data_IF_263041345712
#
_entry.id   IF_263041345712
#
_cell.length_a   1.000
_cell.length_b   1.000
_cell.length_c   1.000
_cell.angle_alpha   90.00
_cell.angle_beta   90.00
_cell.angle_gamma   90.00
#
_symmetry.space_group_name_H-M   'P 1'
#
loop_
_entity.id
_entity.type
_entity.pdbx_description
1 polymer ?
#
# COMPACT_ATOMS: atom_id res chain seq x y z
N UNK A 1 -17.01 -21.10 -4.14
CA UNK A 1 -16.20 -21.19 -5.22
C UNK A 1 -15.39 -20.45 -5.29
N UNK A 2 -14.19 -21.24 -6.21
CA UNK A 2 -12.69 -20.74 -6.60
C UNK A 2 -13.44 -19.97 -7.65
N UNK A 3 -12.50 -18.69 -8.13
CA UNK A 3 -13.38 -17.84 -9.01
C UNK A 3 -13.44 -16.37 -8.69
N UNK A 4 -12.67 -15.49 -9.44
CA UNK A 4 -12.83 -13.63 -9.21
C UNK A 4 -12.23 -14.02 -11.23
N UNK A 5 -12.13 -12.63 -11.35
CA UNK A 5 -12.14 -12.22 -12.56
C UNK A 5 -10.80 -12.77 -13.24
N UNK A 6 -9.75 -13.84 -12.59
CA UNK A 6 -8.71 -14.14 -13.09
C UNK A 6 -8.52 -15.57 -13.18
N UNK A 7 -9.85 -16.61 -12.41
CA UNK A 7 -9.70 -18.08 -12.03
C UNK A 7 -8.70 -18.48 -11.45
N UNK A 8 -8.30 -17.53 -10.59
CA UNK A 8 -7.60 -17.70 -9.36
C UNK A 8 -7.46 -19.17 -8.22
N UNK A 9 -6.11 -20.17 -8.28
CA UNK A 9 -6.35 -20.75 -7.32
C UNK A 9 -6.70 -20.93 -5.93
N UNK A 10 -7.15 -21.45 -4.84
CA UNK A 10 -6.77 -20.93 -3.50
C UNK A 10 -5.78 -20.37 -2.96
N UNK A 11 -5.83 -19.20 -2.28
CA UNK A 11 -4.52 -18.46 -1.67
C UNK A 11 -3.56 -18.32 -2.60
N UNK A 12 -3.80 -18.09 -4.21
CA UNK A 12 -3.14 -17.52 -4.75
C UNK A 12 -3.64 -15.79 -5.10
N UNK A 13 -2.58 -14.78 -4.83
CA UNK A 13 -2.88 -13.06 -4.70
C UNK A 13 -2.61 -12.08 -5.95
N UNK A 14 -3.15 -11.12 -6.23
CA UNK A 14 -2.92 -10.32 -7.07
C UNK A 14 -2.05 -9.05 -7.04
N UNK A 15 -2.02 -7.77 -7.48
CA UNK A 15 -0.86 -6.90 -7.67
C UNK A 15 -0.80 -6.48 -6.15
N UNK A 16 -1.77 -6.32 -5.49
CA UNK A 16 -2.04 -5.61 -3.82
C UNK A 16 -0.72 -6.13 -2.67
N UNK A 17 -0.44 -7.46 -3.29
CA UNK A 17 0.05 -8.74 -2.40
C UNK A 17 1.93 -8.37 -3.22
N UNK A 18 1.66 -8.72 -4.72
CA UNK A 18 2.74 -8.64 -4.91
C UNK A 18 3.75 -7.13 -5.14
N UNK A 19 2.93 -5.86 -5.68
CA UNK A 19 3.49 -4.78 -4.94
C UNK A 19 3.97 -4.04 -3.73
N UNK A 20 3.28 -4.71 -2.61
CA UNK A 20 3.68 -4.50 -1.14
C UNK A 20 5.01 -5.82 -0.89
N UNK A 21 4.79 -7.15 -1.67
CA UNK A 21 6.11 -7.90 -1.64
C UNK A 21 7.42 -6.79 -2.45
N UNK A 22 7.29 -6.54 -3.23
CA UNK A 22 8.23 -5.44 -3.72
C UNK A 22 8.76 -4.22 -2.79
N UNK A 23 7.87 -3.44 -2.43
CA UNK A 23 8.20 -2.42 -1.46
C UNK A 23 9.06 -3.03 -0.08
N UNK A 24 8.29 -4.34 0.48
CA UNK A 24 8.93 -4.38 1.53
C UNK A 24 10.53 -5.43 1.24
N UNK A 25 10.42 -5.68 -0.43
CA UNK A 25 12.05 -6.21 -0.93
C UNK A 25 13.00 -5.31 -0.98
N UNK A 26 12.50 -3.30 -1.15
CA UNK A 26 13.36 -2.38 -1.35
C UNK A 26 13.57 -2.06 -0.14
N UNK A 27 12.96 -1.88 0.81
CA UNK A 27 13.03 -1.40 2.06
C UNK A 27 13.79 -2.60 2.96
N UNK A 28 13.94 -3.87 2.54
CA UNK A 28 14.66 -4.72 3.33
C UNK A 28 16.46 -4.57 2.65
N UNK A 29 16.13 -4.80 1.56
CA UNK A 29 17.81 -4.74 0.62
C UNK A 29 18.45 -3.64 0.66
N UNK A 30 17.65 -2.38 0.66
CA UNK A 30 18.47 -0.76 0.94
C UNK A 30 18.55 -0.24 1.77
N UNK A 31 17.81 -0.92 3.02
CA UNK A 31 17.91 -1.24 4.59
C UNK A 31 17.65 0.94 4.42
N UNK A 32 16.35 0.80 3.89
CA UNK A 32 15.74 2.34 4.03
C UNK A 32 15.10 2.35 2.91
N UNK A 33 14.37 3.63 2.77
CA UNK A 33 13.55 3.57 1.39
C UNK A 33 14.51 4.28 0.34
N UNK A 34 14.64 3.92 -0.81
CA UNK A 34 15.21 4.44 -2.06
C UNK A 34 14.15 4.45 -2.85
N UNK A 35 13.43 5.35 -3.80
CA UNK A 35 12.49 5.70 -4.46
C UNK A 35 12.49 4.80 -5.79
N UNK A 36 14.21 4.66 -6.04
CA UNK A 36 14.49 4.17 -7.31
C UNK A 36 14.14 2.92 -7.47
N UNK A 37 15.10 2.73 -6.19
CA UNK A 37 14.45 0.91 -6.44
C UNK A 37 13.01 0.06 -5.93
N UNK A 38 12.60 0.71 -5.64
CA UNK A 38 11.05 0.77 -5.48
C UNK A 38 10.51 0.57 -6.75
N UNK A 39 10.56 1.74 -7.55
CA UNK A 39 10.44 1.83 -9.16
C UNK A 39 10.96 0.90 -9.71
N UNK A 40 12.34 0.01 -9.60
CA UNK A 40 12.94 -0.91 -10.46
C UNK A 40 12.11 -2.29 -9.91
N UNK A 41 11.97 -2.47 -8.61
CA UNK A 41 11.11 -3.71 -8.48
C UNK A 41 9.36 -3.89 -8.63
N UNK A 42 9.09 -2.76 -8.78
CA UNK A 42 7.46 -2.37 -9.57
C UNK A 42 8.19 -3.05 -11.30
N UNK A 43 8.64 -2.44 -11.64
CA UNK A 43 8.89 -2.35 -12.97
C UNK A 43 9.26 -4.65 -13.27
N UNK A 44 9.97 -4.63 -12.61
CA UNK A 44 10.50 -6.01 -12.55
C UNK A 44 9.48 -7.22 -12.39
N UNK A 45 8.66 -6.69 -11.52
CA UNK A 45 6.81 -7.35 -11.14
C UNK A 45 6.29 -7.26 -12.55
N UNK A 46 6.07 -6.27 -13.22
CA UNK A 46 5.39 -5.54 -14.29
C UNK A 46 6.33 -6.40 -15.55
N UNK A 47 7.09 -6.80 -15.81
CA UNK A 47 7.84 -6.95 -16.62
C UNK A 47 8.17 -8.54 -16.96
N UNK A 48 8.29 -9.83 -15.53
CA UNK A 48 9.12 -10.25 -15.68
C UNK A 48 8.39 -11.42 -14.57
N UNK A 49 7.17 -10.95 -13.79
CA UNK A 49 6.19 -11.67 -12.58
C UNK A 49 7.47 -11.57 -11.52
N UNK A 50 8.18 -10.48 -11.45
CA UNK A 50 8.61 -10.69 -9.63
C UNK A 50 7.65 -10.78 -8.83
N UNK A 51 7.83 -11.57 -7.86
CA UNK A 51 7.04 -11.76 -6.70
C UNK A 51 5.38 -12.15 -6.97
N UNK A 52 4.97 -12.52 -7.92
CA UNK A 52 4.18 -12.82 -8.32
C UNK A 52 3.42 -14.19 -8.10
N UNK A 53 1.91 -14.69 -7.30
CA UNK A 53 1.51 -15.97 -6.98
C UNK A 53 1.36 -16.61 -8.00
N UNK A 54 1.56 -16.09 -9.63
CA UNK A 54 1.14 -16.65 -10.81
C UNK A 54 2.54 -16.98 -11.67
N UNK A 55 3.50 -16.36 -11.35
CA UNK A 55 4.82 -15.85 -12.11
C UNK A 55 4.71 -15.22 -13.10
N UNK A 56 3.95 -14.26 -13.55
CA UNK A 56 3.32 -13.38 -14.58
C UNK A 56 2.79 -11.68 -13.70
N UNK A 57 2.67 -10.94 -14.42
CA UNK A 57 2.39 -9.93 -14.15
C UNK A 57 0.69 -9.87 -14.66
N UNK A 58 -0.19 -9.73 -13.46
CA UNK A 58 -1.61 -9.82 -14.07
C UNK A 58 -2.18 -8.42 -12.85
N UNK A 59 -3.74 -8.28 -13.22
CA UNK A 59 -4.44 -7.25 -12.45
C UNK A 59 -3.83 -5.86 -12.13
N UNK A 60 -3.11 -5.77 -12.76
CA UNK A 60 -2.40 -4.18 -12.33
C UNK A 60 -3.29 -3.32 -13.17
N UNK A 61 -3.46 -2.46 -12.14
CA UNK A 61 -4.31 -1.33 -12.29
C UNK A 61 -3.95 0.00 -13.48
N UNK A 62 -4.62 0.60 -14.34
CA UNK A 62 -4.04 1.65 -15.03
C UNK A 62 -3.58 2.46 -14.71
N UNK A 63 -3.36 3.25 -13.44
CA UNK A 63 -2.29 4.21 -13.16
C UNK A 63 -1.19 3.74 -12.87
N UNK A 64 -0.97 2.76 -11.93
CA UNK A 64 0.11 1.82 -12.00
C UNK A 64 0.78 1.54 -13.70
N UNK A 65 0.27 1.17 -14.37
CA UNK A 65 0.72 0.54 -15.69
C UNK A 65 0.86 1.31 -16.19
N UNK A 66 0.76 2.74 -16.01
CA UNK A 66 1.24 4.17 -17.07
C UNK A 66 2.14 4.66 -16.40
N UNK A 67 2.40 5.15 -14.78
CA UNK A 67 3.60 5.68 -14.36
C UNK A 67 4.78 4.66 -14.58
N UNK A 68 4.78 3.17 -14.22
CA UNK A 68 5.68 2.06 -14.59
C UNK A 68 6.13 1.97 -16.13
N UNK A 69 5.25 2.35 -17.31
CA UNK A 69 5.63 2.17 -18.67
C UNK A 69 6.17 4.01 -18.81
N UNK A 70 5.86 4.91 -17.93
CA UNK A 70 6.87 6.08 -18.13
C UNK A 70 8.36 5.92 -17.50
N UNK A 71 7.97 5.37 -16.34
CA UNK A 71 9.23 5.15 -15.45
C UNK A 71 10.15 4.56 -16.69
N UNK A 72 9.78 3.87 -16.89
CA UNK A 72 10.66 2.93 -18.05
C UNK A 72 10.85 3.46 -19.63
N UNK A 73 10.47 4.03 -19.63
CA UNK A 73 10.76 4.92 -21.20
C UNK A 73 11.79 6.08 -20.71
N UNK A 74 11.71 6.61 -19.23
CA UNK A 74 13.00 7.49 -18.85
C UNK A 74 14.05 6.60 -18.32
N UNK A 75 13.67 5.29 -17.81
CA UNK A 75 15.12 4.62 -17.69
C UNK A 75 16.21 4.57 -19.46
N UNK A 76 15.22 4.12 -20.15
CA UNK A 76 15.99 3.98 -21.22
C UNK A 76 16.36 5.09 -22.26
N UNK A 77 16.20 6.33 -21.28
CA UNK A 77 16.61 7.20 -22.17
C UNK A 77 17.68 8.12 -21.30
N UNK A 78 17.95 7.74 -19.99
CA UNK A 78 19.11 8.07 -19.11
C UNK A 78 20.03 6.50 -19.80
N UNK A 79 19.74 5.61 -19.46
CA UNK A 79 20.56 4.44 -20.28
C UNK A 79 21.26 4.49 -21.71
N UNK A 80 20.61 5.47 -22.43
CA UNK A 80 21.34 6.27 -23.78
C UNK A 80 21.89 7.55 -23.25
N UNK A 81 21.39 7.72 -22.83
CA UNK A 81 22.23 9.44 -22.32
C UNK A 81 23.37 9.14 -21.50
N UNK A 82 24.01 7.95 -20.87
CA UNK A 82 25.22 7.78 -19.97
C UNK A 82 25.74 6.54 -20.22
N UNK A 83 25.52 6.43 -22.15
CA UNK A 83 25.92 5.29 -22.39
C UNK A 83 25.53 3.58 -21.35
N UNK A 84 24.65 3.40 -20.91
CA UNK A 84 24.90 2.13 -20.16
C UNK A 84 24.16 0.89 -21.29
N UNK A 85 24.65 -0.56 -21.13
CA UNK A 85 24.52 -1.02 -22.42
C UNK A 85 23.42 -2.08 -22.14
N UNK A 86 22.83 -2.39 -21.06
CA UNK A 86 22.27 -3.28 -20.36
C UNK A 86 20.76 -2.25 -19.44
N UNK A 87 20.19 -3.16 -19.55
CA UNK A 87 18.51 -2.68 -18.44
C UNK A 87 19.18 -3.54 -17.09
N UNK A 88 19.80 -4.11 -16.61
CA UNK A 88 20.47 -4.21 -15.51
C UNK A 88 21.53 -3.36 -14.58
N UNK A 89 22.35 -2.90 -15.98
CA UNK A 89 23.82 -1.60 -15.14
C UNK A 89 22.14 -1.15 -14.69
N UNK A 90 21.41 -0.07 -15.39
CA UNK A 90 20.65 1.25 -14.91
C UNK A 90 19.66 0.65 -13.70
N UNK A 91 18.91 -0.37 -13.85
CA UNK A 91 18.06 -1.04 -12.55
C UNK A 91 19.45 -1.08 -11.32
N UNK A 92 20.36 -1.53 -11.40
CA UNK A 92 21.69 -1.06 -9.91
C UNK A 92 22.29 0.33 -9.77
N UNK A 93 22.03 1.36 -10.53
CA UNK A 93 22.84 2.92 -10.09
C UNK A 93 22.04 3.07 -8.82
N UNK A 94 23.40 3.74 -7.98
CA UNK A 94 23.45 4.68 -6.65
C UNK A 94 22.27 5.41 -6.58
N UNK A 95 21.21 5.71 -5.94
CA UNK A 95 20.48 6.91 -5.36
C UNK A 95 21.13 7.81 -5.57
N UNK A 96 22.30 8.21 -5.12
CA UNK A 96 22.85 9.40 -5.24
C UNK A 96 22.84 9.74 -6.38
N UNK A 97 23.31 8.71 -7.74
CA UNK A 97 23.87 9.11 -8.86
C UNK A 97 22.48 9.62 -9.75
N UNK A 98 21.34 8.85 -9.45
CA UNK A 98 19.56 9.18 -9.60
C UNK A 98 19.41 10.53 -9.51
N UNK A 99 19.72 11.09 -7.84
CA UNK A 99 19.31 12.54 -7.47
C UNK A 99 20.35 13.38 -8.05
N UNK A 100 22.04 13.23 -8.81
CA UNK A 100 22.63 13.89 -9.16
C UNK A 100 22.33 14.74 -10.62
N UNK A 101 21.85 13.45 -11.14
CA UNK A 101 21.70 13.61 -12.62
C UNK A 101 19.52 14.13 -12.80
N UNK A 102 19.21 14.17 -11.83
CA UNK A 102 17.59 15.01 -11.65
C UNK A 102 17.29 14.44 -12.66
N UNK A 103 16.74 12.73 -12.55
CA UNK A 103 16.00 11.72 -12.76
C UNK A 103 15.03 12.21 -11.82
N UNK A 104 13.51 12.43 -12.80
CA UNK A 104 12.51 12.32 -12.01
C UNK A 104 11.61 11.34 -12.35
N UNK A 105 11.51 10.65 -10.62
CA UNK A 105 10.99 9.68 -10.34
C UNK A 105 9.35 9.48 -10.32
N UNK A 106 8.95 10.60 -10.06
CA UNK A 106 7.50 11.26 -10.33
C UNK A 106 6.43 11.12 -11.67
N UNK A 107 6.29 9.42 -11.67
CA UNK A 107 5.95 9.27 -12.75
C UNK A 107 4.39 9.39 -13.02
N UNK A 108 4.11 9.77 -12.33
CA UNK A 108 2.20 9.59 -12.49
C UNK A 108 1.86 11.50 -12.18
N UNK A 109 0.49 11.38 -13.55
CA UNK A 109 -0.19 12.61 -13.29
C UNK A 109 -0.30 12.83 -11.58
N UNK A 110 -0.24 14.46 -11.27
CA UNK A 110 -1.24 14.82 -10.06
C UNK A 110 -2.61 14.79 -9.84
N UNK A 111 -2.90 14.23 -10.97
CA UNK A 111 -5.07 13.75 -10.40
C UNK A 111 -4.96 12.31 -10.04
N UNK A 112 -4.21 11.62 -10.16
CA UNK A 112 -4.41 10.25 -10.27
C UNK A 112 -4.81 9.59 -8.56
N UNK A 113 -5.75 9.49 -8.46
CA UNK A 113 -6.26 9.21 -6.94
C UNK A 113 -6.75 7.89 -7.09
N UNK A 114 -5.88 6.83 -7.53
CA UNK A 114 -6.57 5.76 -7.39
C UNK A 114 -6.10 5.04 -6.19
N UNK A 115 -6.39 3.95 -5.70
CA UNK A 115 -6.27 3.20 -4.65
C UNK A 115 -5.23 1.99 -4.57
N UNK A 116 -4.13 1.90 -5.48
CA UNK A 116 -3.35 0.80 -5.94
C UNK A 116 -2.28 1.32 -5.21
N UNK A 117 -1.88 2.85 -4.20
CA UNK A 117 -0.95 2.67 -3.53
C UNK A 117 -1.34 2.30 -2.27
N UNK A 118 -2.55 2.76 -1.62
CA UNK A 118 -2.60 2.11 -0.30
C UNK A 118 -2.86 1.21 -0.28
N UNK A 119 -3.29 -0.01 -1.23
CA UNK A 119 -3.07 -1.71 -0.85
C UNK A 119 -1.89 -2.14 -0.61
N UNK A 120 -1.08 -1.93 -0.82
CA UNK A 120 0.67 -1.94 -0.69
C UNK A 120 1.28 -1.46 0.22
N UNK A 121 1.07 -0.88 0.97
CA UNK A 121 1.38 0.20 1.83
C UNK A 121 2.75 -0.15 2.76
N UNK A 122 1.83 -1.51 3.94
CA UNK A 122 1.95 -1.81 5.28
C UNK A 122 3.41 -1.42 5.26
N UNK A 123 4.36 -2.30 4.11
CA UNK A 123 5.98 -2.34 4.32
C UNK A 123 6.77 -0.90 4.95
N UNK A 124 6.33 -0.20 4.88
CA UNK A 124 6.79 1.41 4.97
C UNK A 124 6.17 2.01 6.40
N UNK A 125 5.08 1.78 6.58
CA UNK A 125 5.14 2.04 8.76
C UNK A 125 5.71 1.32 9.42
N UNK A 126 6.01 -0.44 8.66
CA UNK A 126 6.03 -0.95 9.48
C UNK A 126 7.55 -1.33 9.53
N UNK A 127 8.83 -1.36 8.66
CA UNK A 127 9.78 -0.65 8.31
C UNK A 127 10.54 0.59 9.36
N UNK A 128 9.82 2.06 9.37
CA UNK A 128 9.61 2.88 10.03
C UNK A 128 9.40 3.15 11.36
N UNK A 129 8.48 2.39 11.93
CA UNK A 129 8.07 2.48 13.15
C UNK A 129 8.29 3.15 14.37
N UNK A 130 9.47 3.03 14.59
CA UNK A 130 10.63 3.77 15.66
C UNK A 130 11.10 4.82 15.25
N UNK A 131 10.34 5.63 13.92
CA UNK A 131 10.25 7.23 13.53
C UNK A 131 8.95 7.54 12.86
N UNK A 132 8.11 7.43 14.22
CA UNK A 132 6.43 7.78 13.35
C UNK A 132 6.85 8.67 12.51
N UNK A 133 7.15 10.18 12.69
CA UNK A 133 7.33 11.32 11.80
C UNK A 133 7.57 10.84 10.17
N UNK A 134 8.96 9.88 10.43
CA UNK A 134 9.14 9.38 9.21
C UNK A 134 8.74 8.74 8.30
N UNK A 135 7.93 7.75 9.45
CA UNK A 135 6.89 6.63 8.88
C UNK A 135 5.80 6.92 7.86
N UNK A 136 5.26 7.99 8.20
CA UNK A 136 4.26 8.84 8.17
C UNK A 136 4.50 9.75 6.77
N UNK A 137 5.75 10.58 6.77
CA UNK A 137 6.41 10.99 5.86
C UNK A 137 6.24 10.45 4.41
N UNK A 138 7.02 8.72 4.29
CA UNK A 138 7.71 7.70 3.71
C UNK A 138 6.45 7.31 2.85
N UNK A 139 5.47 6.83 3.76
CA UNK A 139 3.71 6.51 3.06
C UNK A 139 3.47 6.88 2.19
N UNK A 140 3.46 8.09 2.11
CA UNK A 140 2.84 9.22 1.02
C UNK A 140 4.16 9.23 0.20
N UNK A 141 5.19 9.17 0.27
CA UNK A 141 6.44 9.51 -0.79
C UNK A 141 6.31 8.16 -1.19
N UNK A 142 6.08 7.43 -0.59
CA UNK A 142 5.90 5.85 -1.69
C UNK A 142 4.60 5.78 -2.64
N UNK A 143 3.96 6.53 -2.51
CA UNK A 143 2.70 6.61 -3.15
C UNK A 143 2.78 7.21 -4.48
N UNK A 144 3.18 8.43 -4.22
CA UNK A 144 3.56 9.55 -5.11
C UNK A 144 4.60 8.81 -6.42
N UNK A 145 4.92 8.01 -6.10
CA UNK A 145 5.43 7.42 -7.54
C UNK A 145 4.44 6.96 -8.53
N UNK A 146 4.00 6.39 -8.22
CA UNK A 146 2.57 5.70 -9.33
C UNK A 146 1.50 6.64 -9.02
N UNK A 147 1.01 7.26 -7.89
CA UNK A 147 -0.25 8.10 -7.36
C UNK A 147 -0.22 9.81 -7.17
N UNK A 148 0.23 10.46 -8.65
CA UNK A 148 0.58 11.57 -7.84
C UNK A 148 -0.33 12.87 -7.48
N UNK A 149 -1.52 12.43 -7.02
CA UNK A 149 -2.65 12.94 -6.58
C UNK A 149 -2.20 13.57 -4.79
N UNK A 150 -2.31 14.74 -4.36
CA UNK A 150 -2.78 14.76 -3.01
C UNK A 150 -3.50 14.29 -2.03
N UNK A 151 -4.41 13.57 -2.71
CA UNK A 151 -5.41 12.83 -1.67
C UNK A 151 -4.73 11.36 -1.65
N UNK A 152 -4.52 10.51 -2.68
CA UNK A 152 -3.36 9.64 -2.55
C UNK A 152 -1.87 9.34 -1.36
N UNK A 153 -1.67 10.78 -1.71
CA UNK A 153 -0.25 10.83 -0.73
C UNK A 153 -0.46 10.71 0.42
N UNK A 154 -2.02 12.05 1.25
CA UNK A 154 -2.48 12.01 2.31
C UNK A 154 -3.20 10.63 2.99
N UNK A 155 -3.97 9.85 2.14
CA UNK A 155 -4.43 8.73 2.61
C UNK A 155 -3.17 7.78 2.55
N UNK A 156 -2.23 7.21 2.12
CA UNK A 156 -1.02 6.81 2.28
C UNK A 156 -0.38 7.40 3.74
N UNK A 157 -0.18 8.52 4.31
CA UNK A 157 0.37 9.46 5.32
C UNK A 157 -0.61 9.17 6.55
N UNK A 158 -2.18 9.15 6.61
CA UNK A 158 -3.20 8.71 7.66
C UNK A 158 -2.90 7.53 7.93
N UNK A 159 -3.25 6.32 6.51
CA UNK A 159 -3.05 5.40 6.98
C UNK A 159 -1.82 4.91 7.49
N UNK A 160 -0.38 4.76 6.98
CA UNK A 160 0.78 5.08 7.75
C UNK A 160 0.73 4.69 9.34
N UNK A 161 0.31 6.05 9.56
CA UNK A 161 0.24 6.37 11.12
C UNK A 161 -1.16 5.35 11.52
N UNK A 162 -1.73 5.00 11.39
CA UNK A 162 -2.52 4.17 12.19
C UNK A 162 -2.30 2.85 11.95
N UNK A 163 -1.35 2.42 11.53
CA UNK A 163 -0.44 1.21 11.43
C UNK A 163 0.75 1.66 12.28
N UNK A 164 1.33 2.58 12.24
CA UNK A 164 2.56 2.93 13.22
C UNK A 164 1.74 2.70 14.89
N UNK A 165 0.49 3.61 14.69
CA UNK A 165 0.01 3.70 16.50
C UNK A 165 -0.26 2.35 16.89
N UNK A 166 -0.78 1.43 15.91
CA UNK A 166 -1.33 0.22 15.94
C UNK A 166 -0.38 -0.43 16.59
N UNK A 167 1.07 -0.72 15.70
CA UNK A 167 2.26 -1.08 16.32
C UNK A 167 2.85 -0.59 17.79
N UNK A 168 2.59 0.24 18.12
CA UNK A 168 3.00 1.04 19.59
C UNK A 168 1.48 1.06 20.70
N UNK A 169 0.81 -0.09 19.73
CA UNK A 169 -0.12 -0.69 21.22
C UNK A 169 -1.16 0.01 21.60
N UNK A 170 -1.77 1.24 20.93
CA UNK A 170 -2.88 2.12 20.73
C UNK A 170 -4.32 1.08 20.61
N UNK A 171 -4.94 1.55 21.22
CA UNK A 171 -6.37 0.49 21.41
C UNK A 171 -7.47 0.72 20.04
N UNK A 172 -8.19 0.37 19.80
CA UNK A 172 -9.18 0.68 18.42
C UNK A 172 -9.91 1.51 18.99
N UNK A 173 -10.21 2.01 20.15
CA UNK A 173 -11.07 3.18 20.30
C UNK A 173 -10.36 4.41 19.81
N UNK A 174 -8.95 4.75 20.28
CA UNK A 174 -8.22 5.50 20.33
C UNK A 174 -7.68 5.89 18.64
N UNK A 175 -7.36 4.54 18.18
CA UNK A 175 -7.36 4.59 16.68
C UNK A 175 -8.40 4.90 15.71
N UNK A 176 -9.93 4.56 16.14
CA UNK A 176 -10.57 5.16 15.32
C UNK A 176 -11.42 6.50 16.10
N UNK A 177 -10.33 7.31 17.02
CA UNK A 177 -11.61 8.73 17.70
C UNK A 177 -10.90 9.92 16.67
N UNK A 178 -12.18 10.62 16.65
CA UNK A 178 -12.08 11.70 16.07
C UNK A 178 -11.03 12.75 16.21
N UNK A 179 -10.10 12.49 17.65
CA UNK A 179 -8.86 12.96 17.92
C UNK A 179 -7.80 12.62 17.45
N UNK A 180 -8.15 11.19 16.67
CA UNK A 180 -6.67 10.61 16.47
C UNK A 180 -5.67 11.30 15.55
N UNK A 181 -6.36 12.35 14.70
CA UNK A 181 -5.67 13.04 13.85
C UNK A 181 -5.08 14.33 14.63
N UNK A 182 -5.41 14.61 15.23
CA UNK A 182 -4.99 15.63 16.06
C UNK A 182 -4.31 15.44 17.28
N UNK A 183 -4.46 14.53 17.94
CA UNK A 183 -3.45 13.81 18.94
C UNK A 183 -2.04 13.10 18.31
N UNK A 184 -1.68 13.29 17.10
CA UNK A 184 -0.66 13.06 16.33
C UNK A 184 -0.28 13.81 15.36
N UNK A 185 -0.59 14.88 15.40
CA UNK A 185 -0.53 16.05 14.40
C UNK A 185 1.09 16.04 14.50
N UNK A 186 1.93 16.08 14.87
CA UNK A 186 3.54 15.90 15.68
C UNK A 186 3.88 14.92 13.59
N UNK A 187 3.15 13.92 13.88
CA UNK A 187 3.48 12.90 12.50
C UNK A 187 3.69 13.10 11.45
N UNK A 188 2.83 14.26 10.94
CA UNK A 188 2.20 15.08 9.87
C UNK A 188 3.21 16.29 9.96
N UNK A 189 3.48 16.93 10.85
CA UNK A 189 4.73 17.88 10.44
C UNK A 189 3.67 19.23 9.97
N UNK A 190 3.68 20.14 9.07
CA UNK A 190 3.30 21.30 8.90
C UNK A 190 2.43 21.52 7.78
N UNK A 191 2.43 20.20 7.44
CA UNK A 191 1.30 20.24 5.76
C UNK A 191 0.05 19.56 6.31
N UNK A 192 -0.69 20.11 6.33
CA UNK A 192 -2.21 19.53 6.64
C UNK A 192 -2.53 18.57 5.85
N UNK A 193 -3.28 17.43 6.07
CA UNK A 193 -3.96 16.81 5.21
C UNK A 193 -5.33 17.13 4.40
N UNK A 194 -5.42 16.68 3.28
CA UNK A 194 -6.26 17.04 2.36
C UNK A 194 -7.29 16.95 2.76
N UNK A 195 -8.34 17.82 2.61
CA UNK A 195 -9.77 17.79 3.40
C UNK A 195 -10.56 16.69 2.91
N UNK A 196 -10.68 16.12 1.71
CA UNK A 196 -11.17 14.52 1.90
C UNK A 196 -10.45 13.30 2.97
N UNK A 197 -9.48 13.81 3.45
CA UNK A 197 -8.80 12.53 4.37
C UNK A 197 -9.45 13.09 5.64
N UNK A 198 -9.17 14.56 5.98
CA UNK A 198 -9.42 14.94 6.58
C UNK A 198 -10.73 14.97 7.66
N UNK A 199 -12.29 14.79 6.23
CA UNK A 199 -13.45 13.87 6.73
C UNK A 199 -13.28 12.59 7.25
N UNK A 200 -12.74 11.36 6.96
CA UNK A 200 -12.05 10.23 7.11
C UNK A 200 -11.78 10.16 8.23
N UNK A 201 -10.53 11.31 8.82
CA UNK A 201 -10.11 11.39 10.65
C UNK A 201 -11.23 12.23 11.10
N UNK A 202 -12.63 12.55 10.67
CA UNK A 202 -13.64 12.74 11.82
C UNK A 202 -14.60 11.72 11.81
N UNK A 203 -14.50 10.74 11.54
CA UNK A 203 -15.00 9.18 11.53
C UNK A 203 -16.33 8.76 10.76
N UNK A 204 -16.01 9.52 9.06
CA UNK A 204 -17.23 9.35 8.37
C UNK A 204 -17.63 7.84 7.37
N UNK A 205 -16.67 7.20 7.97
CA UNK A 205 -17.05 5.64 8.16
C UNK A 205 -17.42 5.38 9.50
N UNK A 206 -17.83 5.81 10.15
CA UNK A 206 -18.67 5.89 11.44
C UNK A 206 -20.29 6.03 10.98
N UNK A 207 -20.45 6.87 10.15
CA UNK A 207 -22.02 7.36 9.75
C UNK A 207 -22.28 6.14 8.39
N UNK A 208 -22.95 4.83 9.32
CA UNK A 208 -23.27 4.00 8.43
C UNK A 208 -24.50 4.23 6.89
N UNK A 209 -25.17 5.10 6.94
CA UNK A 209 -26.14 5.24 6.17
C UNK A 209 -26.10 5.26 4.62
N UNK A 210 -24.86 5.07 3.90
CA UNK A 210 -24.90 4.80 2.51
C UNK A 210 -24.67 3.52 2.40
N UNK A 211 -23.84 2.93 3.41
CA UNK A 211 -23.01 1.88 2.88
C UNK A 211 -24.07 0.42 2.82
N UNK A 212 -25.56 0.40 3.35
CA UNK A 212 -26.20 -0.73 3.39
C UNK A 212 -26.37 -1.27 1.59
N UNK A 213 -26.02 -0.18 0.58
CA UNK A 213 -26.70 -0.31 -0.92
C UNK A 213 -25.04 -0.25 -1.45
N UNK A 214 -24.54 -0.86 -1.00
CA UNK A 214 -22.59 -0.88 -1.59
C UNK A 214 -21.93 0.19 -1.89
N UNK A 215 -20.93 0.69 -1.39
CA UNK A 215 -19.96 1.31 -1.76
C UNK A 215 -19.73 1.48 -3.57
N UNK A 216 -20.66 2.47 -4.46
CA UNK A 216 -20.72 2.29 -5.50
C UNK A 216 -19.99 3.14 -6.00
N UNK A 217 -18.24 3.11 -5.71
CA UNK A 217 -17.28 3.30 -7.15
C UNK A 217 -16.01 3.03 -7.03
N UNK A 218 -15.47 3.29 -8.40
CA UNK A 218 -14.65 2.05 -8.72
C UNK A 218 -13.19 2.75 -8.51
N UNK A 219 -12.79 2.44 -7.41
CA UNK A 219 -11.06 2.31 -6.85
C UNK A 219 -10.39 3.95 -6.36
N UNK A 220 -11.46 4.32 -6.15
CA UNK A 220 -10.84 5.76 -5.47
C UNK A 220 -10.07 5.26 -4.02
N UNK A 221 -9.29 6.10 -3.95
CA UNK A 221 -8.03 5.94 -2.63
C UNK A 221 -8.57 6.35 -1.49
N UNK A 222 -9.97 7.42 -1.28
CA UNK A 222 -10.72 7.75 -0.26
C UNK A 222 -11.31 7.16 0.65
N UNK A 223 -11.98 7.01 -0.87
CA UNK A 223 -13.33 5.74 -0.58
C UNK A 223 -12.77 4.02 0.02
N UNK A 224 -12.08 3.84 -0.91
CA UNK A 224 -11.06 2.36 -0.24
C UNK A 224 -10.37 2.45 1.47
N UNK A 225 -10.21 4.01 1.72
CA UNK A 225 -9.93 3.98 2.92
C UNK A 225 -11.16 3.56 3.93
N UNK A 226 -11.92 4.68 3.62
CA UNK A 226 -13.26 4.84 4.39
C UNK A 226 -13.61 3.10 4.89
N UNK A 227 -13.80 2.97 3.49
CA UNK A 227 -14.80 1.56 3.45
C UNK A 227 -14.05 0.44 3.90
N UNK A 228 -12.58 -0.03 4.49
CA UNK A 228 -11.86 -0.53 5.20
C UNK A 228 -11.36 -0.53 6.55
N UNK A 229 -11.68 0.97 6.89
CA UNK A 229 -12.07 1.60 8.19
C UNK A 229 -13.30 1.34 8.76
N UNK A 230 -14.34 1.30 7.74
CA UNK A 230 -15.93 0.82 8.23
C UNK A 230 -15.45 -0.45 8.53
N UNK A 231 -14.63 -1.68 8.30
CA UNK A 231 -15.16 -2.82 8.04
C UNK A 231 -13.95 -3.08 9.31
N UNK A 232 -13.43 -2.68 9.80
CA UNK A 232 -12.11 -2.53 10.96
C UNK A 232 -12.53 -2.22 12.43
N UNK A 233 -13.74 -1.08 12.12
CA UNK A 233 -14.71 -0.85 13.06
C UNK A 233 -16.18 -1.65 13.67
N UNK A 234 -16.67 -2.01 12.57
CA UNK A 234 -17.94 -2.95 12.56
C UNK A 234 -17.42 -4.60 13.26
N UNK A 235 -16.21 -4.81 13.17
CA UNK A 235 -15.79 -6.30 13.78
C UNK A 235 -14.98 -6.55 14.86
N UNK A 236 -15.01 -7.29 15.74
CA UNK A 236 -14.06 -7.22 16.77
C UNK A 236 -12.88 -8.50 16.30
N UNK A 237 -13.42 -8.86 15.49
CA UNK A 237 -12.55 -10.37 14.96
C UNK A 237 -11.94 -9.85 13.72
N UNK A 238 -10.91 -10.19 13.21
CA UNK A 238 -10.06 -10.50 11.98
C UNK A 238 -11.04 -11.02 10.51
N UNK A 239 -11.44 -12.02 10.83
CA UNK A 239 -12.99 -12.86 9.91
C UNK A 239 -13.55 -12.17 9.90
N UNK A 240 -14.52 -11.57 10.83
CA UNK A 240 -15.87 -10.91 10.95
C UNK A 240 -15.28 -9.56 10.18
N UNK A 241 -14.67 -8.88 10.04
CA UNK A 241 -14.03 -7.67 9.53
C UNK A 241 -13.98 -7.70 8.02
N UNK A 242 -12.94 -8.52 7.80
CA UNK A 242 -12.43 -9.31 6.28
C UNK A 242 -13.84 -9.70 5.64
N UNK A 243 -14.85 -10.49 6.43
CA UNK A 243 -16.08 -11.05 5.64
C UNK A 243 -16.79 -9.34 5.29
N UNK A 244 -16.93 -8.47 6.08
CA UNK A 244 -17.37 -7.07 5.69
C UNK A 244 -16.76 -6.65 4.68
N UNK A 245 -15.28 -6.33 4.93
CA UNK A 245 -14.42 -5.56 3.94
C UNK A 245 -14.39 -6.23 2.42
N UNK A 246 -15.50 -7.88 2.08
CA UNK A 246 -15.31 -8.23 1.22
C UNK A 246 -16.93 -7.78 0.39
N UNK A 247 -17.59 -7.86 1.27
CA UNK A 247 -18.88 -7.58 1.05
C UNK A 247 -19.21 -6.19 0.90
N UNK A 248 -18.81 -5.24 0.99
CA UNK A 248 -18.97 -3.44 1.20
C UNK A 248 -18.88 -3.27 -0.19
N UNK A 249 -17.42 -3.29 -1.08
CA UNK A 249 -16.83 -2.61 -2.22
C UNK A 249 -16.98 -3.38 -3.36
N UNK A 250 -17.25 -2.67 -4.50
CA UNK A 250 -17.23 -3.09 -5.88
C UNK A 250 -15.56 -3.55 -6.31
N UNK A 251 -14.86 -2.86 -5.47
CA UNK A 251 -13.67 -3.13 -5.58
C UNK A 251 -13.10 -3.86 -4.27
N UNK A 252 -13.46 -5.49 -4.05
CA UNK A 252 -13.80 -6.10 -2.78
C UNK A 252 -11.79 -6.35 -2.43
N UNK A 253 -11.12 -7.01 -3.82
CA UNK A 253 -9.65 -7.38 -2.94
C UNK A 253 -9.18 -5.84 -2.67
N UNK A 254 -8.73 -4.96 -3.48
CA UNK A 254 -8.84 -3.76 -2.63
C UNK A 254 -9.01 -3.33 -1.29
N UNK A 255 -10.47 -3.58 -0.98
CA UNK A 255 -10.99 -3.30 0.32
C UNK A 255 -10.32 -4.55 1.30
N UNK A 256 -10.60 -5.45 1.31
CA UNK A 256 -10.13 -6.53 1.78
C UNK A 256 -8.39 -6.30 2.16
N UNK A 257 -7.58 -6.19 1.39
CA UNK A 257 -5.83 -5.85 1.14
C UNK A 257 -5.75 -4.93 2.23
N UNK A 258 -6.31 -3.70 1.74
CA UNK A 258 -6.05 -2.35 3.06
C UNK A 258 -6.99 -2.84 4.32
N UNK A 259 -7.91 -3.18 4.38
CA UNK A 259 -8.49 -3.72 5.77
C UNK A 259 -7.44 -4.81 6.22
N UNK A 260 -6.93 -5.84 5.62
CA UNK A 260 -5.97 -6.80 6.61
C UNK A 260 -4.89 -6.27 6.62
N UNK A 261 -4.15 -5.25 6.11
CA UNK A 261 -3.23 -4.72 6.54
C UNK A 261 -2.96 -4.18 7.98
N UNK A 262 -4.23 -3.12 8.40
CA UNK A 262 -4.14 -2.98 9.73
C UNK A 262 -4.91 -3.54 10.82
N UNK A 263 -6.07 -4.21 10.09
CA UNK A 263 -6.27 -5.68 11.19
C UNK A 263 -5.39 -6.44 11.14
N UNK A 264 -4.65 -7.13 10.39
CA UNK A 264 -3.31 -8.09 10.57
C UNK A 264 -2.25 -7.10 11.80
N UNK A 265 -2.21 -6.03 11.86
CA UNK A 265 -0.79 -5.78 12.22
C UNK A 265 -2.22 -5.36 14.10
N UNK A 266 -3.27 -5.09 14.11
CA UNK A 266 -4.13 -4.83 15.46
C UNK A 266 -4.38 -6.14 16.16
N UNK A 267 -5.00 -7.24 15.08
CA UNK A 267 -5.22 -8.70 15.71
C UNK A 267 -4.10 -9.74 16.29
N UNK A 268 -2.91 -9.23 15.56
CA UNK A 268 -1.07 -9.65 15.11
C UNK A 268 -1.70 -11.05 14.29
N UNK A 269 -0.54 -11.51 13.68
CA UNK A 269 -0.62 -12.69 12.83
C UNK A 269 -1.15 -13.77 14.08
N UNK A 270 -1.08 -14.51 14.68
CA UNK A 270 -1.37 -15.33 15.35
C UNK A 270 -2.67 -15.65 15.60
N UNK A 271 -3.93 -14.78 15.21
CA UNK A 271 -4.86 -14.71 15.11
C UNK A 271 -5.88 -14.56 13.47
N UNK A 272 -4.94 -14.27 12.61
CA UNK A 272 -5.17 -14.93 11.18
C UNK A 272 -6.19 -16.39 11.29
N UNK A 273 -6.80 -16.71 10.80
CA UNK A 273 -7.34 -17.97 10.73
C UNK A 273 -6.31 -19.21 10.39
N UNK A 274 -5.56 -20.37 10.73
CA UNK A 274 -5.08 -20.85 9.81
C UNK A 274 -5.25 -21.70 8.31
N UNK A 275 -6.59 -21.72 8.21
CA UNK A 275 -7.08 -21.95 7.17
C UNK A 275 -6.52 -20.77 6.10
N UNK A 276 -6.46 -19.30 6.15
CA UNK A 276 -6.04 -18.46 5.36
C UNK A 276 -4.70 -18.82 5.10
N UNK A 277 -4.06 -19.24 6.21
CA UNK A 277 -2.32 -19.39 6.18
C UNK A 277 -1.93 -20.80 5.16
N UNK A 278 -3.00 -21.48 4.71
CA UNK A 278 -2.43 -22.96 4.37
C UNK A 278 -3.25 -22.56 2.85
N UNK A 279 -3.59 -21.95 2.22
CA UNK A 279 -3.52 -21.90 0.96
C UNK A 279 -2.74 -20.94 0.97
N UNK A 280 -2.15 -19.53 1.60
CA UNK A 280 -1.03 -19.01 0.74
C UNK A 280 0.27 -19.50 0.06
N UNK A 281 -0.05 -19.78 -1.05
CA UNK A 281 1.43 -20.41 -1.58
C UNK A 281 2.57 -19.96 -1.32
N UNK A 282 2.96 -18.69 -0.53
CA UNK A 282 4.36 -18.67 -0.09
C UNK A 282 4.12 -17.37 0.75
N UNK A 283 3.76 -17.98 1.57
CA UNK A 283 3.22 -17.87 3.16
C UNK A 283 5.11 -17.54 3.73
N UNK A 284 5.77 -18.20 3.86
CA UNK A 284 7.53 -17.99 3.78
C UNK A 284 7.90 -16.99 4.01
N UNK A 285 7.41 -16.45 2.49
CA UNK A 285 8.19 -15.23 2.07
C UNK A 285 7.61 -13.99 2.56
N UNK A 286 6.23 -13.94 3.01
CA UNK A 286 5.02 -12.88 3.85
C UNK A 286 6.08 -12.78 5.45
N UNK A 287 5.94 -14.04 5.72
CA UNK A 287 6.17 -14.07 7.10
C UNK A 287 7.66 -13.86 7.84
N UNK A 288 8.75 -13.84 6.23
CA UNK A 288 10.23 -13.82 6.96
C UNK A 288 10.37 -11.98 6.55
N UNK A 289 9.63 -11.40 6.45
CA UNK A 289 9.66 -10.06 5.86
C UNK A 289 8.99 -9.00 7.05
N UNK A 290 8.02 -9.95 8.05
CA UNK A 290 7.37 -9.42 9.23
C UNK A 290 8.80 -8.95 10.32
N UNK A 291 8.66 -7.57 10.64
CA UNK A 291 9.73 -7.49 11.66
C UNK A 291 8.85 -8.96 13.24
N UNK A 292 9.86 -9.49 13.57
CA UNK A 292 9.48 -10.40 14.61
C UNK A 292 9.29 -10.17 16.06
N UNK A 293 8.16 -9.83 16.40
CA UNK A 293 8.32 -9.24 17.81
C UNK A 293 9.41 -10.19 18.88
N UNK A 294 10.48 -9.67 19.42
CA UNK A 294 10.73 -10.03 20.79
C UNK A 294 10.78 -8.57 21.92
#
# INVERSE_FOLDING_TARGET
>A
MVGGTWDLQAGQWTDDTSMALCLASSLITQKGFNPYDQMIRYKWWYKHGYLSSIGQCFDIDNATRTSLEEFYHRQIQLKKDFNYQTESEIDQLPLDFIKQVQFDLNCSSPSISGNGALMRLAPVPLFFYRKPSLAVELSGQSARLTHGDDIAFDACRYYGALIVAVIHGESKENLLSDQFYDSHQIWFGSKPLHNEIVRITKGSFKRSRDYKDGIRDKGHIAWALEAALWAFESADTFEKGALNAVNLSDDTDTTAAIYGQLAGAYYGYWKIPAQIERFNKSHSIIVSNAPTSH
#
